data_IF_506740980483
#
_entry.id   IF_506740980483
#
_cell.length_a   1.000
_cell.length_b   1.000
_cell.length_c   1.000
_cell.angle_alpha   90.00
_cell.angle_beta   90.00
_cell.angle_gamma   90.00
#
_symmetry.space_group_name_H-M   'P 1'
#
loop_
_entity.id
_entity.type
_entity.pdbx_description
1 polymer ?
#
# COMPACT_ATOMS: atom_id res chain seq x y z
N UNK A 1 13.28 -9.62 22.10
CA UNK A 1 13.64 -9.43 20.84
C UNK A 1 11.72 -9.34 19.11
N UNK A 2 11.71 -8.42 19.27
CA UNK A 2 10.58 -8.18 18.30
C UNK A 2 11.19 -8.30 16.84
N UNK A 3 11.19 -9.80 15.70
CA UNK A 3 11.77 -9.77 14.57
C UNK A 3 11.00 -8.71 13.74
N UNK A 4 11.40 -8.00 13.36
CA UNK A 4 10.97 -6.56 12.44
C UNK A 4 10.57 -7.98 10.94
N UNK A 5 9.61 -8.30 10.62
CA UNK A 5 9.16 -9.59 9.85
C UNK A 5 9.56 -8.89 8.19
N UNK A 6 9.36 -7.41 7.92
CA UNK A 6 9.05 -6.76 6.52
C UNK A 6 10.01 -5.62 7.10
N UNK A 7 11.51 -5.71 7.91
CA UNK A 7 12.22 -4.74 7.36
C UNK A 7 13.09 -4.70 6.18
N UNK A 8 12.81 -3.41 5.68
CA UNK A 8 13.24 -3.20 4.48
C UNK A 8 12.69 -2.95 3.39
N UNK A 9 11.62 -3.57 3.69
CA UNK A 9 10.09 -3.99 2.11
C UNK A 9 9.57 -2.60 1.95
N UNK A 10 10.04 -2.18 0.93
CA UNK A 10 8.75 -0.85 0.26
C UNK A 10 7.06 -1.36 -0.01
N UNK A 11 6.42 -1.05 0.37
CA UNK A 11 5.37 -1.12 0.47
C UNK A 11 4.35 -0.12 0.38
N UNK A 12 3.85 -0.83 -0.99
CA UNK A 12 2.47 0.77 -1.49
C UNK A 12 0.79 0.53 -0.93
N UNK A 13 0.65 1.18 -0.37
CA UNK A 13 -1.02 0.84 0.22
C UNK A 13 -1.78 2.03 -0.81
N UNK A 14 -3.17 1.18 -1.45
CA UNK A 14 -3.65 1.98 -1.88
C UNK A 14 -5.53 1.18 -1.09
N UNK A 15 -6.17 2.06 -0.66
CA UNK A 15 -7.04 2.23 0.05
C UNK A 15 -8.02 3.54 0.41
N UNK A 16 -9.27 3.38 -0.03
CA UNK A 16 -10.40 4.21 -0.19
C UNK A 16 -10.96 5.10 0.90
N UNK A 17 -10.82 3.52 1.96
CA UNK A 17 -11.30 4.34 3.30
C UNK A 17 -9.92 4.65 4.48
N UNK A 18 -10.15 5.86 4.88
CA UNK A 18 -8.72 6.73 5.55
C UNK A 18 -8.18 5.77 6.77
N UNK A 19 -9.65 5.70 7.23
CA UNK A 19 -9.17 4.55 8.96
C UNK A 19 -8.18 3.54 8.53
N UNK A 20 -9.00 2.21 7.27
CA UNK A 20 -8.22 1.34 7.38
C UNK A 20 -7.08 1.40 6.73
N UNK A 21 -6.46 2.45 5.57
CA UNK A 21 -5.44 2.91 4.81
C UNK A 21 -4.43 3.29 6.33
N UNK A 22 -4.82 4.00 7.20
CA UNK A 22 -4.06 4.36 8.19
C UNK A 22 -3.65 3.06 9.30
N UNK A 23 -5.04 2.11 9.77
CA UNK A 23 -4.40 1.01 9.91
C UNK A 23 -3.74 -0.01 9.84
N UNK A 24 -3.52 -0.02 8.09
CA UNK A 24 -2.78 -0.95 7.63
C UNK A 24 -1.87 -0.37 7.55
N UNK A 25 -1.31 1.30 7.63
CA UNK A 25 -0.14 1.53 7.13
C UNK A 25 0.80 1.43 8.56
N UNK A 26 0.35 1.76 9.83
CA UNK A 26 1.16 1.85 11.20
C UNK A 26 1.42 0.18 11.46
N UNK A 27 0.73 -0.85 11.08
CA UNK A 27 0.65 -2.15 11.26
C UNK A 27 1.92 -2.77 10.10
N UNK A 28 2.05 -2.01 9.70
CA UNK A 28 3.45 -2.79 8.56
C UNK A 28 4.61 -2.14 8.68
N UNK A 29 4.74 -0.71 9.16
CA UNK A 29 5.74 -0.06 9.63
C UNK A 29 5.91 -0.42 11.28
N UNK A 30 5.25 -0.56 12.04
CA UNK A 30 5.58 -1.28 12.93
C UNK A 30 5.90 -3.16 12.80
N UNK A 31 5.82 -3.35 11.52
CA UNK A 31 6.28 -4.79 11.51
C UNK A 31 8.21 -4.83 10.71
N UNK A 32 8.67 -3.08 10.74
CA UNK A 32 9.26 -2.68 10.15
C UNK A 32 9.77 -2.38 8.60
N UNK A 33 8.38 -2.60 7.79
CA UNK A 33 8.36 -1.55 6.74
C UNK A 33 8.63 -0.60 6.01
N UNK A 34 9.03 0.21 4.86
CA UNK A 34 8.37 1.33 4.70
C UNK A 34 7.15 1.43 3.93
N UNK A 35 6.17 2.16 4.43
CA UNK A 35 5.30 2.38 3.59
C UNK A 35 4.99 3.64 2.74
N UNK A 36 5.07 3.56 1.32
CA UNK A 36 4.76 4.64 0.30
C UNK A 36 3.53 4.50 -0.34
N UNK A 37 2.47 5.75 0.01
CA UNK A 37 1.74 6.04 0.28
C UNK A 37 1.37 6.39 1.72
N UNK A 38 -0.34 6.54 2.56
CA UNK A 38 -1.43 5.34 1.33
C UNK A 38 -2.11 6.92 0.57
N UNK A 39 -2.78 6.22 -0.31
CA UNK A 39 -3.69 6.45 -1.40
C UNK A 39 -4.70 6.04 -1.47
N UNK A 40 -5.85 7.01 -1.68
CA UNK A 40 -7.14 6.71 -1.79
C UNK A 40 -7.67 5.82 -3.38
N UNK A 41 -6.86 6.51 -4.32
CA UNK A 41 -7.02 5.74 -5.94
C UNK A 41 -6.27 5.47 -6.48
N UNK A 42 -6.21 4.57 -7.52
CA UNK A 42 -5.67 3.97 -8.42
C UNK A 42 -4.66 4.94 -9.38
N UNK A 43 -5.30 6.05 -9.43
CA UNK A 43 -4.65 7.70 -10.36
C UNK A 43 -3.42 7.58 -9.49
N UNK A 44 -3.86 7.89 -8.35
CA UNK A 44 -2.75 8.74 -7.19
C UNK A 44 -1.92 7.44 -7.12
N UNK A 45 -1.86 6.19 -7.00
CA UNK A 45 -0.45 4.90 -6.79
C UNK A 45 0.31 5.10 -8.22
N UNK A 46 -0.74 5.24 -9.25
CA UNK A 46 0.18 5.40 -10.73
C UNK A 46 1.24 6.16 -10.54
N UNK A 47 0.64 8.02 -10.24
CA UNK A 47 1.43 8.85 -9.71
C UNK A 47 2.49 8.65 -8.83
N UNK A 48 2.21 8.06 -7.91
CA UNK A 48 3.37 7.55 -6.82
C UNK A 48 3.91 7.00 -7.18
N UNK A 49 3.90 5.73 -7.94
CA UNK A 49 4.78 4.56 -8.66
C UNK A 49 6.18 5.07 -9.39
N UNK A 50 5.64 6.32 -10.66
CA UNK A 50 6.36 6.90 -11.38
C UNK A 50 7.06 8.16 -10.57
N UNK A 51 6.99 8.36 -9.37
CA UNK A 51 8.35 9.16 -8.34
C UNK A 51 9.05 7.87 -7.77
N UNK A 52 8.70 6.91 -7.55
CA UNK A 52 9.32 5.67 -6.68
C UNK A 52 10.15 5.10 -7.24
N UNK A 53 11.35 5.03 -6.97
CA UNK A 53 12.29 4.30 -7.21
C UNK A 53 12.48 2.71 -7.67
N UNK A 54 11.53 2.47 -6.38
CA UNK A 54 11.88 0.94 -5.51
C UNK A 54 10.68 1.06 -4.85
N UNK A 55 9.74 -0.43 -5.58
CA UNK A 55 8.98 -0.72 -4.56
C UNK A 55 8.91 -2.19 -4.63
N UNK A 56 8.61 -3.32 -3.47
CA UNK A 56 9.02 -4.22 -3.15
C UNK A 56 7.46 -5.00 -3.70
N UNK A 57 5.86 -4.49 -2.75
CA UNK A 57 4.94 -4.55 -2.63
C UNK A 57 3.81 -4.25 -2.63
N UNK A 58 2.55 -4.35 -3.27
CA UNK A 58 1.15 -3.15 -2.84
C UNK A 58 0.60 -3.68 -1.95
N UNK A 59 -0.36 -3.45 -1.62
CA UNK A 59 -1.81 -3.80 -1.30
C UNK A 59 -2.79 -2.51 -1.85
N UNK A 60 -3.45 -3.60 -2.50
CA UNK A 60 -4.52 -2.59 -3.04
C UNK A 60 -6.44 -3.20 -2.63
N UNK A 61 -7.30 -2.41 -2.37
CA UNK A 61 -8.09 -2.82 -2.12
C UNK A 61 -9.03 -2.42 -3.43
N UNK A 62 -9.70 -3.92 -3.40
CA UNK A 62 -10.68 -4.00 -4.38
C UNK A 62 -11.40 -3.17 -5.04
N UNK A 63 -11.90 -2.28 -3.74
CA UNK A 63 -13.30 -1.41 -4.19
C UNK A 63 -13.12 0.10 -3.83
N UNK A 64 -11.90 0.58 -4.73
CA UNK A 64 -11.54 1.91 -4.60
C UNK A 64 -12.70 2.57 -5.28
N UNK A 65 -13.04 3.52 -4.71
CA UNK A 65 -13.87 4.51 -5.24
C UNK A 65 -15.36 3.41 -5.78
N UNK A 66 -15.70 2.70 -4.97
CA UNK A 66 -16.93 2.10 -5.73
C UNK A 66 -16.64 1.57 -6.83
N UNK A 67 -15.85 0.91 -7.66
CA UNK A 67 -15.34 -0.08 -8.92
C UNK A 67 -14.57 -0.84 -8.16
N UNK A 68 -15.08 -1.97 -8.05
CA UNK A 68 -14.06 -3.46 -8.46
C UNK A 68 -13.27 -3.44 -8.97
N UNK A 69 -12.21 -3.36 -8.68
CA UNK A 69 -10.77 -3.62 -9.29
C UNK A 69 -11.36 -5.14 -9.47
N UNK A 70 -11.56 -5.65 -11.26
CA UNK A 70 -11.34 -6.53 -11.66
C UNK A 70 -9.86 -7.11 -11.94
N UNK A 71 -9.27 -8.03 -11.20
CA UNK A 71 -8.01 -8.68 -10.55
C UNK A 71 -7.30 -9.07 -12.09
N UNK A 72 -6.64 -8.06 -12.43
CA UNK A 72 -5.13 -8.44 -13.67
C UNK A 72 -4.43 -8.73 -12.73
N UNK A 73 -5.09 -10.40 -12.17
CA UNK A 73 -3.73 -11.05 -11.22
C UNK A 73 -3.11 -12.41 -12.22
N UNK A 74 -1.81 -12.14 -13.24
CA UNK A 74 -1.26 -13.47 -13.69
C UNK A 74 0.10 -13.36 -12.27
#
# INVERSE_FOLDING_TARGET
MTVETLAGLAILVVEDDYFIADELARSLAHAGAQVVGPVGSLSDALALLDNTDHLDFAILDLNLDGVFAIPIAD
#
